data_IF_147702788125
#
_entry.id   IF_147702788125
#
_cell.length_a   1.000
_cell.length_b   1.000
_cell.length_c   1.000
_cell.angle_alpha   90.00
_cell.angle_beta   90.00
_cell.angle_gamma   90.00
#
_symmetry.space_group_name_H-M   'P 1'
#
loop_
_entity.id
_entity.type
_entity.pdbx_description
1 polymer ?
#
# COMPACT_ATOMS: atom_id res chain seq x y z
N UNK A 1 -16.07 14.67 -17.55
CA UNK A 1 -15.29 15.55 -16.85
C UNK A 1 -14.88 15.96 -15.59
N UNK A 2 -15.71 15.23 -14.94
CA UNK A 2 -15.58 15.47 -13.18
C UNK A 2 -14.56 14.29 -13.00
N UNK A 3 -14.92 13.17 -13.50
CA UNK A 3 -13.45 12.32 -13.48
C UNK A 3 -11.81 12.29 -13.16
N UNK A 4 -11.78 13.13 -14.31
CA UNK A 4 -10.74 13.36 -14.70
C UNK A 4 -9.72 14.46 -13.33
N UNK A 5 -10.54 15.10 -12.82
CA UNK A 5 -10.16 16.15 -11.89
C UNK A 5 -9.86 15.01 -10.49
N UNK A 6 -10.94 14.47 -10.02
CA UNK A 6 -10.36 13.15 -8.99
C UNK A 6 -9.39 12.04 -9.00
N UNK A 7 -9.56 11.92 -9.99
CA UNK A 7 -8.02 10.98 -10.62
C UNK A 7 -6.51 11.31 -10.59
N UNK A 8 -6.20 12.79 -10.63
CA UNK A 8 -5.46 13.88 -10.76
C UNK A 8 -5.13 14.00 -9.04
N UNK A 9 -6.26 14.85 -8.74
CA UNK A 9 -6.11 14.60 -6.95
C UNK A 9 -5.70 13.35 -6.36
N UNK A 10 -6.23 11.98 -6.72
CA UNK A 10 -5.80 10.70 -6.22
C UNK A 10 -4.21 10.32 -6.14
N UNK A 11 -3.63 10.86 -7.84
CA UNK A 11 -2.74 10.43 -7.84
C UNK A 11 -1.29 11.62 -6.94
N UNK A 12 -1.65 12.68 -7.05
CA UNK A 12 -1.39 13.81 -6.62
C UNK A 12 -1.06 12.86 -4.94
N UNK A 13 -2.14 12.57 -4.07
CA UNK A 13 -2.26 12.65 -2.54
C UNK A 13 -0.94 11.12 -2.43
N UNK A 14 -1.29 10.06 -3.16
CA UNK A 14 -0.53 8.77 -3.39
C UNK A 14 0.74 8.88 -3.37
N UNK A 15 0.98 9.86 -4.56
CA UNK A 15 2.63 9.98 -4.69
C UNK A 15 3.15 10.46 -3.50
N UNK A 16 2.65 11.39 -3.29
CA UNK A 16 3.18 12.43 -1.62
C UNK A 16 2.98 11.81 -0.77
N UNK A 17 2.55 10.50 -0.30
CA UNK A 17 2.36 9.58 0.91
C UNK A 17 3.75 8.88 0.75
N UNK A 18 4.08 8.25 -0.46
CA UNK A 18 5.15 7.57 -0.75
C UNK A 18 6.18 8.19 -0.90
N UNK A 19 6.07 9.30 -1.08
CA UNK A 19 7.71 10.03 -0.79
C UNK A 19 8.63 9.89 0.56
N UNK A 20 9.64 10.16 0.17
CA UNK A 20 10.51 9.93 1.54
C UNK A 20 10.23 11.37 2.29
N UNK A 21 10.39 11.72 3.37
CA UNK A 21 10.83 12.91 3.90
C UNK A 21 12.63 13.29 3.61
N UNK A 22 12.83 14.34 3.27
CA UNK A 22 14.20 14.81 3.27
C UNK A 22 15.19 14.73 4.35
N UNK A 23 16.48 14.09 3.93
CA UNK A 23 16.63 14.13 6.19
C UNK A 23 17.01 15.49 6.50
N UNK A 24 16.75 15.12 7.27
CA UNK A 24 16.94 16.58 8.76
C UNK A 24 18.73 16.96 8.78
N UNK A 25 19.05 15.82 8.70
CA UNK A 25 21.06 15.80 8.76
C UNK A 25 21.47 17.14 7.18
N UNK A 26 20.94 16.64 6.41
CA UNK A 26 21.24 17.62 5.13
C UNK A 26 20.72 19.07 5.48
N UNK A 27 19.24 19.34 5.86
CA UNK A 27 19.56 20.92 6.40
C UNK A 27 20.41 21.28 7.79
N UNK A 28 20.94 20.39 8.57
CA UNK A 28 21.46 20.80 9.41
C UNK A 28 22.98 21.48 8.76
N UNK A 29 23.69 20.26 7.78
CA UNK A 29 25.16 20.47 7.00
C UNK A 29 24.46 21.91 6.61
N UNK A 30 23.28 21.99 5.25
CA UNK A 30 23.21 23.55 4.96
C UNK A 30 23.43 24.52 5.81
N UNK A 31 22.80 24.58 6.62
CA UNK A 31 22.92 25.43 7.93
C UNK A 31 24.14 25.93 8.42
N UNK A 32 25.46 24.64 8.62
CA UNK A 32 26.38 24.70 9.41
C UNK A 32 27.11 25.67 8.34
N UNK A 33 27.29 24.97 7.03
CA UNK A 33 27.79 25.09 5.44
C UNK A 33 27.56 26.95 5.28
N UNK A 34 26.29 27.57 5.69
CA UNK A 34 25.76 28.84 5.34
C UNK A 34 26.38 29.30 6.35
N UNK A 35 26.40 29.40 7.87
CA UNK A 35 27.05 29.72 9.09
C UNK A 35 28.56 30.03 9.60
N UNK A 36 29.58 28.87 8.84
CA UNK A 36 31.03 28.65 8.43
C UNK A 36 30.99 29.53 7.30
N UNK A 37 30.38 29.80 6.11
CA UNK A 37 30.77 30.81 5.01
C UNK A 37 30.61 32.12 5.88
N UNK A 38 29.52 32.60 6.06
CA UNK A 38 28.99 33.95 6.32
C UNK A 38 30.06 33.97 7.82
N UNK A 39 30.61 33.85 8.73
CA UNK A 39 31.70 34.16 9.77
C UNK A 39 33.11 33.38 9.31
N UNK A 40 32.99 32.94 8.23
CA UNK A 40 34.47 32.90 7.68
C UNK A 40 35.06 34.19 6.98
N UNK A 41 34.12 34.94 6.28
CA UNK A 41 34.24 36.46 6.18
C UNK A 41 34.69 37.36 6.88
N UNK A 42 34.48 37.62 7.78
CA UNK A 42 34.49 38.35 8.94
C UNK A 42 35.86 38.15 10.07
N UNK A 43 35.90 36.84 9.93
CA UNK A 43 36.97 36.03 10.64
C UNK A 43 38.56 36.19 9.35
N UNK A 44 38.29 36.10 8.41
CA UNK A 44 39.19 36.06 7.28
C UNK A 44 39.58 37.87 7.07
N UNK A 45 38.83 38.37 7.32
CA UNK A 45 39.20 40.03 7.37
C UNK A 45 40.52 40.40 9.06
N UNK A 46 39.86 39.87 9.83
CA UNK A 46 40.31 40.00 11.13
C UNK A 46 42.13 39.54 10.95
N UNK A 47 42.14 37.96 10.09
CA UNK A 47 43.27 37.21 9.57
C UNK A 47 43.84 38.14 8.95
N UNK A 48 43.58 38.75 7.98
CA UNK A 48 44.47 39.08 7.31
C UNK A 48 44.99 40.38 7.58
N UNK A 49 44.78 41.16 8.78
CA UNK A 49 44.85 42.70 9.45
C UNK A 49 46.53 41.74 10.36
N UNK A 50 46.20 40.68 10.75
CA UNK A 50 47.08 40.05 12.04
C UNK A 50 48.48 38.95 11.21
N UNK A 51 48.33 38.83 10.06
CA UNK A 51 49.18 37.00 9.90
C UNK A 51 48.88 36.69 8.61
N UNK A 52 49.06 37.70 7.51
CA UNK A 52 49.59 37.86 6.23
C UNK A 52 48.34 37.41 4.92
N UNK A 53 48.10 38.10 3.99
CA UNK A 53 47.65 38.55 3.10
C UNK A 53 47.00 37.42 2.34
N UNK A 54 48.07 35.95 2.09
CA UNK A 54 47.59 35.24 1.22
C UNK A 54 46.48 33.92 2.22
N UNK A 55 46.06 34.35 3.38
CA UNK A 55 45.14 33.56 4.22
C UNK A 55 43.74 33.88 4.05
N UNK A 56 43.58 34.99 4.22
CA UNK A 56 42.15 35.79 3.45
C UNK A 56 42.04 35.67 2.01
N UNK A 57 43.14 35.15 0.59
CA UNK A 57 42.27 34.83 -0.06
C UNK A 57 41.92 33.54 -0.24
N UNK A 58 42.46 32.98 0.49
CA UNK A 58 42.18 31.11 0.79
C UNK A 58 40.79 31.18 1.77
N UNK A 59 40.38 31.62 2.41
CA UNK A 59 39.16 31.65 3.32
C UNK A 59 37.84 32.27 2.11
N UNK A 60 38.34 33.13 2.11
CA UNK A 60 37.54 33.88 0.88
C UNK A 60 37.19 33.08 -0.07
N UNK A 61 37.87 32.55 -1.04
CA UNK A 61 37.64 31.23 -2.17
C UNK A 61 36.72 30.24 -1.55
N UNK A 62 37.08 29.61 -0.34
CA UNK A 62 36.47 28.56 0.28
C UNK A 62 34.87 29.37 0.42
N UNK A 63 35.20 30.32 1.39
CA UNK A 63 33.36 30.59 1.24
C UNK A 63 32.85 31.21 0.11
N UNK A 64 32.98 31.61 -0.97
CA UNK A 64 32.96 31.41 -2.41
C UNK A 64 32.32 30.60 -3.13
N UNK A 65 32.93 28.91 -2.95
CA UNK A 65 32.67 27.84 -3.30
C UNK A 65 31.51 26.78 -2.25
N UNK A 66 31.86 27.08 -0.59
CA UNK A 66 30.94 26.45 0.05
C UNK A 66 29.39 27.28 -0.05
N UNK A 67 29.63 28.61 -0.05
CA UNK A 67 28.03 29.42 0.31
C UNK A 67 27.06 28.87 -1.30
N UNK A 68 26.94 29.01 -2.24
CA UNK A 68 26.67 28.79 -3.47
C UNK A 68 25.88 27.67 -3.33
N UNK A 69 27.61 25.82 -3.10
CA UNK A 69 26.43 24.58 -2.76
C UNK A 69 25.71 24.02 -1.50
N UNK A 70 25.97 25.13 -0.60
CA UNK A 70 24.66 25.66 0.57
C UNK A 70 23.24 25.91 0.13
N UNK A 71 23.37 26.57 -0.43
CA UNK A 71 22.62 27.36 -1.02
C UNK A 71 21.40 26.29 -2.09
N UNK A 72 22.07 25.87 -2.79
CA UNK A 72 21.51 24.42 -3.77
C UNK A 72 21.07 23.15 -2.84
N UNK A 73 21.65 23.17 -2.09
CA UNK A 73 21.22 21.83 -0.93
C UNK A 73 20.14 21.93 -0.23
N UNK A 74 19.93 23.46 0.71
CA UNK A 74 18.76 24.13 1.23
C UNK A 74 17.84 24.19 0.77
N UNK A 75 17.85 24.40 -0.75
CA UNK A 75 16.48 24.49 -1.70
C UNK A 75 15.82 23.87 -2.64
N UNK A 76 17.13 22.32 -2.66
CA UNK A 76 16.60 21.05 -2.52
C UNK A 76 16.30 20.39 -1.47
N UNK A 77 16.71 20.57 -0.33
CA UNK A 77 15.96 20.56 0.75
C UNK A 77 14.43 20.47 0.66
N UNK A 78 14.46 22.14 0.59
CA UNK A 78 12.88 22.19 0.51
C UNK A 78 11.84 21.99 -0.43
N UNK A 79 12.47 21.93 -1.69
CA UNK A 79 11.45 21.17 -2.65
C UNK A 79 11.73 20.19 -2.68
N UNK A 80 11.82 19.24 -2.08
CA UNK A 80 11.70 17.52 -1.88
C UNK A 80 10.64 17.76 -0.56
N UNK A 81 11.10 18.59 0.67
CA UNK A 81 9.82 18.23 2.01
C UNK A 81 8.41 18.62 0.74
N UNK A 82 8.41 20.27 -0.14
CA UNK A 82 7.20 20.87 -0.44
C UNK A 82 6.65 19.58 -1.09
N UNK A 83 7.61 19.09 -2.03
CA UNK A 83 6.88 17.92 -2.52
C UNK A 83 6.26 16.77 -2.10
N UNK A 84 6.82 16.43 -0.40
CA UNK A 84 6.43 15.44 0.36
C UNK A 84 5.30 15.46 0.97
N UNK A 85 5.13 16.93 1.26
CA UNK A 85 4.24 17.84 2.19
C UNK A 85 3.18 18.63 1.87
N UNK A 86 1.79 19.04 2.31
CA UNK A 86 1.34 17.85 3.54
C UNK A 86 1.26 16.02 2.91
N UNK A 87 1.47 15.42 3.74
CA UNK A 87 1.29 14.10 3.33
C UNK A 87 -0.41 13.81 4.11
N UNK A 88 -1.10 12.80 3.02
CA UNK A 88 -2.67 12.82 2.95
C UNK A 88 -2.23 11.60 4.51
N UNK A 89 -3.70 11.76 5.91
CA UNK A 89 -3.47 11.08 6.26
C UNK A 89 -3.91 9.55 6.32
N UNK A 90 -3.19 8.62 6.76
CA UNK A 90 -3.59 6.88 6.76
C UNK A 90 -5.09 6.70 6.48
N UNK A 91 -6.10 7.51 6.93
CA UNK A 91 -7.88 7.63 6.86
C UNK A 91 -7.88 7.78 5.74
N UNK A 92 -7.43 9.13 5.28
CA UNK A 92 -7.59 9.21 3.59
C UNK A 92 -7.28 8.55 2.51
N UNK A 93 -5.91 8.07 3.01
CA UNK A 93 -4.88 6.61 1.80
C UNK A 93 -6.30 5.65 2.27
N UNK A 94 -6.95 4.67 3.21
CA UNK A 94 -8.00 3.84 2.70
C UNK A 94 -9.18 4.17 2.68
N UNK A 95 -9.66 6.00 2.31
CA UNK A 95 -10.52 5.98 1.43
C UNK A 95 -10.46 5.93 0.19
N UNK A 96 -9.85 6.18 0.26
CA UNK A 96 -8.52 6.28 -1.76
C UNK A 96 -8.86 4.78 -2.34
N UNK A 97 -8.23 3.71 -1.15
CA UNK A 97 -8.07 2.33 -1.48
C UNK A 97 -9.25 1.94 -1.49
N UNK A 98 -10.33 2.17 -0.81
CA UNK A 98 -11.65 2.02 -0.80
C UNK A 98 -12.44 2.25 -2.20
N UNK A 99 -12.07 3.31 -2.77
CA UNK A 99 -13.14 4.00 -4.10
C UNK A 99 -12.09 2.91 -5.09
N UNK A 100 -10.71 2.50 -4.97
CA UNK A 100 -10.42 1.68 -5.99
C UNK A 100 -10.98 0.27 -5.81
N UNK A 101 -11.31 -0.18 -4.59
CA UNK A 101 -11.63 -1.62 -4.54
C UNK A 101 -13.20 -1.73 -5.00
N UNK A 102 -13.92 -0.39 -4.80
CA UNK A 102 -15.24 -0.54 -5.37
C UNK A 102 -14.98 -0.70 -7.13
N UNK A 103 -14.62 0.26 -8.12
CA UNK A 103 -14.27 0.38 -9.07
C UNK A 103 -13.96 -1.15 -9.50
N UNK A 104 -12.61 -1.97 -8.78
CA UNK A 104 -12.54 -3.62 -8.94
C UNK A 104 -13.45 -3.99 -8.91
N UNK A 105 -14.52 -4.33 -8.03
CA UNK A 105 -15.52 -4.77 -7.96
C UNK A 105 -16.73 -4.55 -9.11
N UNK A 106 -17.12 -3.60 -9.95
CA UNK A 106 -17.90 -3.40 -10.78
C UNK A 106 -17.19 -3.35 -12.04
N UNK A 107 -15.95 -3.95 -12.26
CA UNK A 107 -15.35 -4.75 -13.33
C UNK A 107 -15.47 -5.76 -13.12
N UNK A 108 -14.98 -6.32 -11.88
CA UNK A 108 -15.29 -7.67 -12.05
C UNK A 108 -16.52 -8.67 -12.12
N UNK A 109 -17.74 -8.10 -12.08
CA UNK A 109 -19.18 -8.17 -12.35
C UNK A 109 -19.16 -8.18 -13.88
N UNK A 110 -18.69 -7.17 -14.47
CA UNK A 110 -19.08 -6.51 -16.10
C UNK A 110 -17.80 -8.04 -17.08
N UNK A 111 -16.60 -8.33 -16.00
CA UNK A 111 -15.84 -9.38 -16.87
C UNK A 111 -16.37 -9.90 -16.93
N UNK A 112 -16.43 -10.94 -16.11
CA UNK A 112 -17.19 -11.99 -15.57
C UNK A 112 -19.37 -12.32 -16.02
N UNK A 113 -19.32 -11.40 -16.80
CA UNK A 113 -20.66 -11.65 -17.11
C UNK A 113 -21.58 -11.58 -16.35
N UNK A 114 -21.12 -10.97 -15.03
CA UNK A 114 -22.88 -11.26 -13.83
C UNK A 114 -23.09 -10.18 -13.31
N UNK A 115 -24.87 -10.11 -13.24
CA UNK A 115 -25.19 -9.10 -12.73
C UNK A 115 -25.22 -9.02 -10.50
N UNK A 116 -25.61 -8.12 -10.11
CA UNK A 116 -25.82 -8.64 -8.32
C UNK A 116 -27.05 -9.56 -8.17
N UNK A 117 -28.08 -9.75 -9.56
CA UNK A 117 -28.80 -10.31 -8.78
C UNK A 117 -28.41 -11.87 -8.64
N UNK A 118 -27.31 -12.14 -9.67
CA UNK A 118 -26.75 -13.89 -10.19
C UNK A 118 -25.80 -14.22 -8.78
N UNK A 119 -25.16 -13.21 -7.91
CA UNK A 119 -24.91 -13.18 -6.31
C UNK A 119 -25.45 -14.31 -5.60
N UNK A 120 -25.06 -15.03 -4.82
CA UNK A 120 -25.95 -15.74 -3.45
C UNK A 120 -25.77 -15.27 -2.05
N UNK A 121 -24.87 -13.98 -1.94
CA UNK A 121 -24.82 -13.70 -0.92
C UNK A 121 -25.73 -12.54 -0.39
N UNK A 122 -25.87 -13.07 0.65
CA UNK A 122 -26.88 -12.01 1.45
C UNK A 122 -26.36 -10.98 2.50
N UNK A 123 -26.10 -9.65 2.23
CA UNK A 123 -25.55 -8.98 3.09
C UNK A 123 -25.45 -8.67 4.53
N UNK A 124 -26.11 -9.78 5.27
CA UNK A 124 -25.83 -10.09 6.67
C UNK A 124 -24.80 -10.58 7.03
N UNK A 125 -23.71 -11.92 5.50
CA UNK A 125 -23.31 -12.41 6.29
C UNK A 125 -21.72 -11.54 6.59
N UNK A 126 -21.10 -10.56 5.61
CA UNK A 126 -19.75 -9.65 5.37
C UNK A 126 -20.00 -8.57 4.53
N UNK A 127 -19.72 -7.30 5.15
CA UNK A 127 -19.40 -6.11 3.93
C UNK A 127 -17.91 -5.74 3.95
N UNK A 128 -17.16 -5.99 3.64
CA UNK A 128 -15.16 -5.88 3.77
C UNK A 128 -15.05 -4.42 3.87
N UNK A 129 -16.25 -3.45 3.47
CA UNK A 129 -16.04 -2.00 3.21
C UNK A 129 -16.45 -1.31 4.59
N UNK A 130 -17.73 -1.90 5.31
CA UNK A 130 -17.74 -1.28 6.40
C UNK A 130 -16.41 -1.49 7.36
N UNK A 131 -15.74 -2.09 7.64
CA UNK A 131 -14.66 -3.01 8.61
C UNK A 131 -13.34 -2.01 8.03
N UNK A 132 -13.42 -1.50 6.55
CA UNK A 132 -12.45 -0.85 5.99
C UNK A 132 -12.29 0.90 6.62
N UNK A 133 -14.20 1.07 6.34
CA UNK A 133 -14.34 2.42 6.43
C UNK A 133 -15.22 3.00 8.30
N UNK A 134 -15.63 2.14 8.79
CA UNK A 134 -16.26 2.50 10.10
C UNK A 134 -17.33 2.63 9.68
N UNK A 135 -18.07 2.81 8.37
CA UNK A 135 -19.54 2.95 8.08
C UNK A 135 -20.36 2.22 8.55
N UNK A 136 -21.70 2.71 8.71
CA UNK A 136 -22.49 1.66 8.99
C UNK A 136 -23.57 1.49 7.56
N UNK A 137 -24.01 0.46 7.33
CA UNK A 137 -24.51 -0.22 5.62
C UNK A 137 -25.70 0.47 5.40
N UNK A 138 -26.22 1.62 5.57
CA UNK A 138 -27.58 1.85 5.13
C UNK A 138 -27.32 2.63 3.61
N UNK A 139 -28.20 1.75 2.74
CA UNK A 139 -28.36 2.27 1.39
C UNK A 139 -27.41 1.76 0.55
N UNK A 140 -26.66 -0.22 1.00
CA UNK A 140 -26.15 -0.89 -0.18
C UNK A 140 -26.78 -1.81 -0.57
N UNK A 141 -26.74 -2.32 -2.12
CA UNK A 141 -27.33 -3.32 -3.29
C UNK A 141 -27.08 -5.12 -1.58
N UNK A 142 -28.23 -5.21 -1.84
CA UNK A 142 -28.18 -6.88 -0.69
C UNK A 142 -27.07 -7.75 -1.20
N UNK A 143 -27.34 -8.00 -2.63
CA UNK A 143 -26.16 -8.83 -2.73
C UNK A 143 -24.62 -8.67 -3.52
N UNK A 144 -23.42 -8.53 -2.49
CA UNK A 144 -22.15 -8.58 -3.07
C UNK A 144 -20.88 -9.48 -3.06
N UNK A 145 -19.99 -9.29 -4.72
CA UNK A 145 -19.12 -10.40 -4.03
C UNK A 145 -18.22 -10.03 -2.57
N UNK A 146 -17.73 -10.95 -2.42
CA UNK A 146 -16.55 -10.69 -1.50
C UNK A 146 -15.37 -10.24 -1.94
N UNK A 147 -14.26 -9.62 -1.28
CA UNK A 147 -13.38 -9.18 -1.80
C UNK A 147 -12.04 -9.26 -0.94
N UNK A 148 -10.32 -9.76 -1.19
CA UNK A 148 -9.94 -10.04 -0.62
C UNK A 148 -8.66 -9.54 -1.06
N UNK A 149 -8.10 -8.29 -0.59
CA UNK A 149 -6.75 -8.33 -1.28
C UNK A 149 -5.13 -8.22 -0.34
N UNK A 150 -4.09 -7.46 -0.58
CA UNK A 150 -3.27 -7.39 -0.14
C UNK A 150 -1.99 -6.71 -1.13
N UNK A 151 -1.21 -6.77 -0.13
CA UNK A 151 0.12 -6.16 -1.03
C UNK A 151 0.82 -7.54 -2.16
N UNK A 152 1.55 -6.47 -3.09
CA UNK A 152 2.33 -7.07 -4.31
C UNK A 152 3.26 -7.67 -3.56
N UNK A 153 4.04 -8.82 -3.68
CA UNK A 153 5.56 -9.13 -3.02
C UNK A 153 6.77 -7.60 -3.10
N UNK A 154 6.74 -7.68 -4.08
CA UNK A 154 7.41 -6.60 -4.55
C UNK A 154 7.28 -5.17 -4.81
N UNK A 155 6.21 -4.66 -4.23
CA UNK A 155 5.62 -3.55 -3.89
C UNK A 155 6.54 -2.80 -3.21
N UNK A 156 6.58 -1.38 -3.09
CA UNK A 156 7.21 -0.64 -2.08
C UNK A 156 6.03 -0.39 -1.25
N UNK A 157 6.29 -0.16 0.34
CA UNK A 157 5.31 0.42 1.24
C UNK A 157 6.06 1.48 1.85
N UNK A 158 4.70 2.33 2.55
CA UNK A 158 4.95 3.30 3.73
C UNK A 158 4.09 2.53 5.23
N UNK A 159 4.80 3.00 6.30
CA UNK A 159 4.42 2.97 7.33
C UNK A 159 3.02 4.28 7.67
N UNK A 160 1.81 4.56 8.02
CA UNK A 160 1.18 5.51 8.17
C UNK A 160 1.73 6.00 9.32
N UNK A 161 1.11 6.80 10.14
CA UNK A 161 1.17 7.67 11.74
C UNK A 161 0.29 6.60 12.47
N UNK A 162 -0.38 5.72 11.90
CA UNK A 162 -1.57 4.85 12.31
C UNK A 162 -0.39 3.59 12.70
N UNK A 163 0.97 3.51 12.27
CA UNK A 163 1.09 1.76 12.02
C UNK A 163 0.90 1.22 11.16
N UNK A 164 -0.12 1.60 10.70
CA UNK A 164 -0.45 0.63 9.45
C UNK A 164 0.08 0.64 7.87
N UNK A 165 0.80 -0.51 7.43
CA UNK A 165 1.56 -0.52 6.46
C UNK A 165 0.45 -0.78 4.94
N UNK A 166 1.09 0.44 4.03
CA UNK A 166 0.78 0.83 3.13
C UNK A 166 1.31 0.64 1.84
N UNK A 167 0.84 -0.05 0.28
CA UNK A 167 1.67 -0.50 -0.46
C UNK A 167 1.43 0.40 -1.82
N UNK A 168 2.53 0.42 -2.58
CA UNK A 168 2.06 1.06 -3.87
C UNK A 168 1.33 -0.16 -4.69
N UNK A 169 1.39 -1.14 -4.43
CA UNK A 169 0.68 -2.15 -5.61
C UNK A 169 0.00 -2.86 -4.68
N UNK A 170 -2.04 -3.47 -4.94
CA UNK A 170 -2.13 -4.27 -4.13
C UNK A 170 -2.71 -5.43 -5.11
N UNK A 171 -2.61 -6.72 -5.10
CA UNK A 171 -3.07 -7.75 -5.51
C UNK A 171 -4.84 -8.13 -4.97
N UNK A 172 -5.93 -7.86 -6.01
CA UNK A 172 -7.11 -8.28 -5.33
C UNK A 172 -7.67 -9.34 -6.38
N UNK A 173 -8.59 -9.93 -5.13
CA UNK A 173 -9.38 -11.07 -5.49
C UNK A 173 -10.95 -10.81 -5.66
N UNK A 174 -11.57 -10.79 -6.35
CA UNK A 174 -13.30 -10.91 -6.05
C UNK A 174 -13.47 -11.72 -6.26
N UNK A 175 -14.08 -12.47 -5.63
CA UNK A 175 -14.78 -13.66 -5.43
C UNK A 175 -16.39 -13.56 -6.30
N UNK A 176 -17.15 -14.52 -6.97
CA UNK A 176 -18.52 -13.56 -6.72
C UNK A 176 -19.16 -15.59 -6.74
N UNK A 177 -19.64 -15.83 -5.40
CA UNK A 177 -20.15 -16.75 -5.36
C UNK A 177 -21.81 -17.00 -6.31
N UNK A 178 -22.36 -18.09 -7.24
CA UNK A 178 -23.38 -18.01 -7.61
C UNK A 178 -24.27 -18.88 -7.70
N UNK A 179 -25.33 -19.22 -8.26
CA UNK A 179 -26.19 -20.38 -8.02
C UNK A 179 -25.22 -21.62 -8.55
N UNK A 180 -24.48 -21.61 -9.48
CA UNK A 180 -23.55 -22.52 -10.28
C UNK A 180 -21.97 -22.89 -9.90
N UNK A 181 -21.63 -21.88 -9.63
CA UNK A 181 -20.21 -21.71 -9.79
C UNK A 181 -19.59 -20.58 -8.87
N UNK A 182 -18.12 -20.59 -8.67
CA UNK A 182 -17.59 -20.07 -7.99
C UNK A 182 -16.61 -19.03 -8.85
N UNK A 183 -17.52 -17.58 -9.31
CA UNK A 183 -16.77 -16.81 -10.27
C UNK A 183 -15.64 -16.16 -9.54
N UNK A 184 -14.33 -15.79 -9.78
CA UNK A 184 -13.42 -14.95 -9.92
C UNK A 184 -12.17 -14.67 -10.44
N UNK A 185 -12.15 -12.49 -9.95
CA UNK A 185 -11.55 -11.84 -10.81
C UNK A 185 -10.27 -11.63 -9.77
N UNK A 186 -9.12 -11.43 -10.79
CA UNK A 186 -8.13 -11.26 -10.28
C UNK A 186 -7.36 -10.00 -10.88
N UNK A 187 -6.95 -9.15 -10.02
CA UNK A 187 -6.29 -7.86 -10.90
C UNK A 187 -4.82 -7.57 -9.37
N UNK A 188 -4.09 -6.61 -9.90
CA UNK A 188 -3.32 -5.48 -9.48
C UNK A 188 -3.75 -4.40 -9.40
N UNK A 189 -3.93 -3.48 -8.50
CA UNK A 189 -4.32 -2.51 -8.45
C UNK A 189 -2.67 -1.46 -8.21
N UNK A 190 -2.25 -0.48 -9.06
CA UNK A 190 -1.37 0.29 -8.99
C UNK A 190 -2.04 1.67 -8.23
N UNK A 191 -1.95 1.35 -7.13
CA UNK A 191 -1.94 2.32 -5.79
C UNK A 191 -1.73 3.78 -6.45
N UNK A 192 -0.65 4.22 -7.04
CA UNK A 192 -0.12 5.51 -7.22
C UNK A 192 -1.10 5.98 -8.79
N UNK A 193 -0.91 5.27 -9.86
CA UNK A 193 -1.58 5.69 -10.93
C UNK A 193 -3.15 5.45 -10.62
N UNK A 194 -3.64 4.28 -9.67
CA UNK A 194 -5.02 3.65 -10.08
C UNK A 194 -5.61 3.18 -11.09
N UNK A 195 -4.45 2.85 -11.93
CA UNK A 195 -4.51 1.70 -12.74
C UNK A 195 -4.72 0.66 -12.28
N UNK A 196 -5.55 -0.45 -13.62
CA UNK A 196 -5.18 -2.07 -12.98
C UNK A 196 -4.34 -2.69 -14.11
N UNK A 197 -3.60 -4.22 -13.45
CA UNK A 197 -2.54 -4.43 -14.00
C UNK A 197 -3.08 -6.11 -13.73
N UNK A 198 -2.51 -7.08 -14.84
CA UNK A 198 -2.61 -8.64 -14.57
C UNK A 198 -4.27 -8.85 -14.30
N UNK A 199 -5.24 -8.88 -15.11
CA UNK A 199 -6.19 -9.19 -15.07
C UNK A 199 -6.22 -10.29 -15.42
N UNK A 200 -7.33 -11.19 -14.67
CA UNK A 200 -7.34 -12.67 -14.67
C UNK A 200 -9.02 -13.12 -14.36
N UNK A 201 -10.06 -13.71 -15.20
CA UNK A 201 -10.87 -14.42 -14.88
C UNK A 201 -11.22 -15.75 -14.91
N UNK A 202 -11.37 -16.55 -13.87
CA UNK A 202 -11.65 -17.78 -13.49
C UNK A 202 -12.73 -18.00 -13.10
N UNK A 203 -13.50 -19.12 -13.77
CA UNK A 203 -15.02 -19.97 -13.10
C UNK A 203 -14.56 -21.01 -12.87
N UNK A 204 -15.38 -21.67 -11.44
CA UNK A 204 -14.88 -23.25 -10.67
C UNK A 204 -16.27 -23.23 -10.35
N UNK A 205 -16.81 -25.02 -11.12
CA UNK A 205 -17.77 -25.32 -10.38
C UNK A 205 -17.52 -25.91 -9.08
N UNK A 206 -18.62 -25.47 -8.40
CA UNK A 206 -18.46 -25.86 -6.48
C UNK A 206 -17.73 -27.33 -6.70
N UNK A 207 -17.83 -28.65 -7.19
CA UNK A 207 -17.59 -29.94 -6.91
C UNK A 207 -15.98 -29.88 -6.90
N UNK A 208 -15.17 -28.96 -7.81
CA UNK A 208 -14.32 -28.45 -8.15
C UNK A 208 -12.94 -27.86 -7.22
N UNK A 209 -14.36 -27.31 -6.54
CA UNK A 209 -13.29 -26.44 -5.38
C UNK A 209 -12.84 -27.48 -4.56
N UNK A 210 -11.72 -28.16 -4.39
CA UNK A 210 -10.99 -28.88 -3.36
C UNK A 210 -11.00 -28.22 -2.00
N UNK A 211 -10.48 -27.37 -1.82
CA UNK A 211 -10.06 -26.34 -0.31
C UNK A 211 -9.99 -25.23 -0.60
N UNK A 212 -9.97 -24.41 0.89
CA UNK A 212 -9.70 -23.07 0.90
C UNK A 212 -8.98 -22.62 2.18
N UNK A 213 -7.91 -21.80 1.87
CA UNK A 213 -6.77 -22.19 3.35
C UNK A 213 -5.94 -21.44 3.16
N UNK A 214 -5.29 -20.78 4.02
CA UNK A 214 -4.32 -19.82 4.26
C UNK A 214 -2.67 -20.88 4.57
N UNK A 215 -1.88 -20.45 3.84
CA UNK A 215 -0.59 -20.79 3.61
C UNK A 215 0.61 -19.70 4.15
N UNK A 216 1.14 -19.99 4.97
CA UNK A 216 2.21 -19.13 5.29
C UNK A 216 3.86 -19.73 4.26
N UNK A 217 4.53 -18.48 3.56
CA UNK A 217 6.01 -19.16 2.93
C UNK A 217 6.49 -17.81 3.33
N UNK A 218 8.37 -17.86 2.62
CA UNK A 218 9.41 -16.85 2.98
C UNK A 218 9.10 -16.35 1.51
N UNK A 219 8.86 -15.18 1.76
CA UNK A 219 9.46 -14.18 0.62
C UNK A 219 10.89 -12.97 0.61
N UNK A 220 10.64 -12.56 -0.44
CA UNK A 220 12.00 -12.10 -0.83
C UNK A 220 11.82 -10.74 0.51
N UNK A 221 13.09 -10.11 0.44
CA UNK A 221 13.42 -9.11 1.35
C UNK A 221 12.28 -7.89 0.79
N UNK A 222 11.66 -7.03 1.63
CA UNK A 222 10.56 -5.82 1.13
C UNK A 222 11.17 -4.56 0.87
N UNK A 223 10.90 -4.00 -0.15
CA UNK A 223 11.19 -2.43 -0.63
C UNK A 223 10.39 -1.31 0.40
N UNK A 224 11.55 -0.73 0.88
CA UNK A 224 11.22 0.39 2.21
C UNK A 224 11.13 1.51 1.26
N UNK A 225 9.52 2.29 1.05
CA UNK A 225 9.28 3.70 -0.23
C UNK A 225 10.41 4.42 0.71
N UNK A 226 9.66 4.88 2.32
CA UNK A 226 9.99 6.43 3.23
C UNK A 226 10.97 5.20 4.27
N UNK A 227 12.10 5.19 4.11
CA UNK A 227 13.01 4.97 5.80
C UNK A 227 13.16 6.17 5.98
N UNK A 228 12.12 6.53 7.24
CA UNK A 228 12.19 8.25 7.70
C UNK A 228 13.32 7.42 8.66
N UNK A 229 14.39 8.39 8.69
CA UNK A 229 15.67 7.85 9.39
C UNK A 229 15.36 8.15 11.04
N UNK A 230 14.33 9.23 11.38
CA UNK A 230 14.44 9.68 12.64
C UNK A 230 12.96 8.83 13.20
N UNK A 231 12.53 8.44 12.99
CA UNK A 231 11.44 7.52 13.35
C UNK A 231 12.12 6.08 14.35
N UNK A 232 12.28 5.97 15.49
CA UNK A 232 12.43 4.80 16.40
C UNK A 232 11.98 3.45 15.38
N UNK A 233 10.95 3.66 14.96
CA UNK A 233 9.96 2.44 14.61
C UNK A 233 10.72 1.88 13.48
N UNK A 234 11.81 1.27 13.68
CA UNK A 234 12.86 0.49 12.47
C UNK A 234 12.09 -1.08 12.90
N UNK A 235 10.29 -1.33 11.94
CA UNK A 235 10.19 -2.47 12.10
C UNK A 235 11.39 -3.44 11.18
N UNK A 236 11.92 -4.05 11.55
CA UNK A 236 12.82 -4.56 10.47
C UNK A 236 12.53 -5.66 10.38
N UNK A 237 11.97 -6.47 9.34
CA UNK A 237 12.15 -8.16 9.17
C UNK A 237 13.69 -8.69 8.80
N UNK A 238 13.41 -9.96 9.44
CA UNK A 238 14.92 -10.39 10.01
C UNK A 238 14.53 -11.57 8.28
N UNK A 239 13.15 -11.60 8.37
CA UNK A 239 12.95 -13.19 7.11
C UNK A 239 11.12 -12.64 6.93
N UNK A 240 11.01 -12.11 6.09
CA UNK A 240 9.45 -12.04 5.94
C UNK A 240 8.82 -13.23 5.95
N UNK A 241 7.99 -13.23 6.15
CA UNK A 241 6.74 -14.57 5.82
C UNK A 241 5.38 -13.92 5.73
N UNK A 242 5.26 -14.33 4.42
CA UNK A 242 3.59 -13.95 3.79
C UNK A 242 2.64 -15.09 4.18
N UNK A 243 1.79 -14.41 4.71
CA UNK A 243 0.27 -15.32 4.50
C UNK A 243 -0.34 -15.12 3.58
N UNK A 244 -0.42 -16.30 2.95
CA UNK A 244 -1.54 -16.22 1.07
C UNK A 244 -2.86 -16.96 1.54
N UNK A 245 -3.95 -16.20 1.38
CA UNK A 245 -5.34 -16.75 0.91
C UNK A 245 -4.95 -17.13 0.12
N UNK A 246 -5.99 -19.01 -0.15
CA UNK A 246 -5.79 -19.17 -1.84
C UNK A 246 -6.98 -20.58 -1.66
N UNK A 247 -7.70 -20.76 -3.11
CA UNK A 247 -8.51 -21.36 -3.35
C UNK A 247 -7.79 -22.47 -4.16
N UNK A 248 -8.37 -23.81 -4.26
CA UNK A 248 -7.42 -24.87 -4.80
C UNK A 248 -8.77 -25.66 -5.54
N UNK A 249 -8.34 -25.94 -6.68
CA UNK A 249 -9.19 -26.72 -7.18
C UNK A 249 -8.70 -27.61 -7.70
N UNK A 250 -9.39 -28.92 -8.34
CA UNK A 250 -9.09 -30.58 -8.71
C UNK A 250 -8.19 -30.49 -9.33
N UNK A 251 -7.99 -29.48 -10.53
CA UNK A 251 -6.84 -29.51 -12.02
C UNK A 251 -5.85 -29.16 -11.26
N UNK A 252 -5.18 -28.90 -9.77
CA UNK A 252 -4.23 -28.25 -9.66
C UNK A 252 -4.01 -26.97 -9.37
N UNK A 253 -4.76 -25.97 -10.32
CA UNK A 253 -4.80 -24.82 -10.28
C UNK A 253 -5.56 -24.12 -8.59
N UNK A 254 -4.05 -22.66 -8.88
CA UNK A 254 -4.71 -22.23 -7.39
C UNK A 254 -4.42 -20.89 -7.47
N UNK A 255 -5.73 -20.09 -7.17
CA UNK A 255 -6.17 -18.59 -6.85
C UNK A 255 -5.55 -18.12 -5.64
N UNK A 256 -4.50 -17.38 -5.70
CA UNK A 256 -4.22 -16.86 -4.45
C UNK A 256 -4.01 -15.33 -4.39
N UNK A 257 -3.82 -14.62 -2.97
CA UNK A 257 -3.49 -13.21 -2.70
C UNK A 257 -2.93 -13.25 -1.28
N UNK A 258 -1.55 -12.43 -1.19
CA UNK A 258 -1.18 -12.07 0.23
C UNK A 258 -2.28 -11.44 1.20
N UNK A 259 -2.45 -11.70 2.42
CA UNK A 259 -3.34 -11.59 3.59
C UNK A 259 -2.86 -11.04 4.79
N UNK A 260 -1.53 -11.15 4.95
CA UNK A 260 -0.45 -10.90 6.23
C UNK A 260 0.65 -11.50 5.84
N UNK A 261 1.35 -10.83 7.14
CA UNK A 261 3.41 -10.71 6.98
C UNK A 261 3.55 -10.24 8.57
N UNK A 262 4.03 -11.35 8.80
CA UNK A 262 5.21 -11.31 9.58
C UNK A 262 6.99 -12.15 9.89
N UNK A 263 7.23 -12.10 10.40
CA UNK A 263 8.58 -11.78 10.78
C UNK A 263 9.21 -13.93 11.27
N UNK A 264 9.78 -14.68 10.41
CA UNK A 264 10.16 -15.51 10.70
C UNK A 264 10.71 -16.05 11.87
N UNK A 265 11.78 -15.31 12.72
CA UNK A 265 11.84 -15.45 13.59
C UNK A 265 11.07 -15.09 14.84
N UNK A 266 10.40 -14.25 15.05
CA UNK A 266 9.51 -13.24 15.60
C UNK A 266 8.17 -13.39 15.24
N UNK A 267 7.61 -14.13 15.54
CA UNK A 267 5.91 -14.06 14.73
C UNK A 267 5.20 -13.75 15.51
N UNK A 268 5.89 -12.86 16.63
CA UNK A 268 4.37 -11.67 17.68
C UNK A 268 5.33 -10.49 16.93
N UNK A 269 6.02 -10.13 15.90
CA UNK A 269 6.12 -9.11 15.12
C UNK A 269 5.33 -9.41 13.32
N UNK A 270 4.42 -8.58 13.41
CA UNK A 270 3.65 -8.95 12.74
C UNK A 270 3.74 -6.88 12.17
N UNK A 271 2.93 -6.88 10.48
CA UNK A 271 3.02 -6.34 10.11
C UNK A 271 1.23 -5.90 9.98
N UNK A 272 1.04 -4.54 10.54
CA UNK A 272 -0.92 -3.55 10.53
C UNK A 272 -0.70 -3.34 9.14
N UNK A 273 -2.17 -4.71 8.35
CA UNK A 273 -1.87 -4.36 7.35
C UNK A 273 -3.53 -4.06 7.32
N UNK A 274 -4.10 -2.91 6.17
CA UNK A 274 -5.45 -2.52 6.50
C UNK A 274 -6.50 -4.16 6.04
N UNK A 275 -7.51 -4.19 6.97
CA UNK A 275 -8.18 -4.76 7.11
C UNK A 275 -8.76 -5.43 5.81
N UNK A 276 -8.60 -6.86 5.17
CA UNK A 276 -9.18 -7.26 3.94
C UNK A 276 -10.59 -8.60 4.58
N UNK A 277 -10.42 -8.64 5.58
CA UNK A 277 -11.73 -9.42 6.31
C UNK A 277 -11.72 -10.62 5.59
N UNK A 278 -10.30 -11.26 5.55
CA UNK A 278 -9.82 -12.42 5.09
C UNK A 278 -11.25 -13.78 6.21
N UNK A 279 -10.79 -13.70 7.32
CA UNK A 279 -11.24 -14.57 8.13
C UNK A 279 -12.98 -14.86 7.59
N UNK A 280 -13.89 -13.40 7.22
CA UNK A 280 -15.01 -13.83 7.34
C UNK A 280 -15.42 -14.11 5.77
N UNK A 281 -14.21 -13.77 4.82
CA UNK A 281 -14.50 -14.45 3.39
C UNK A 281 -14.09 -15.92 3.55
N UNK A 282 -13.05 -16.20 4.25
CA UNK A 282 -12.98 -18.26 4.04
C UNK A 282 -14.50 -18.86 4.98
N UNK A 283 -15.17 -18.02 6.09
CA UNK A 283 -15.74 -18.68 6.60
C UNK A 283 -17.15 -18.80 5.88
N UNK A 284 -17.31 -17.69 5.24
CA UNK A 284 -18.63 -17.80 3.99
C UNK A 284 -18.24 -18.61 2.93
N UNK A 285 -16.84 -18.53 2.19
CA UNK A 285 -16.92 -19.29 1.10
C UNK A 285 -16.68 -20.69 1.53
N UNK A 286 -16.51 -21.18 2.83
CA UNK A 286 -16.89 -22.76 3.64
C UNK A 286 -17.67 -23.06 3.61
N UNK A 287 -19.03 -21.89 4.16
CA UNK A 287 -20.60 -21.93 4.24
C UNK A 287 -21.08 -22.55 3.00
N UNK A 288 -20.41 -21.84 1.56
CA UNK A 288 -20.94 -21.83 0.46
C UNK A 288 -20.83 -23.16 -0.54
N UNK A 289 -19.43 -23.30 -0.42
CA UNK A 289 -18.81 -24.69 -0.31
C UNK A 289 -19.88 -25.72 0.11
N UNK A 290 -19.95 -25.88 1.57
CA UNK A 290 -20.87 -27.28 2.31
C UNK A 290 -21.77 -27.07 1.76
N UNK A 291 -22.93 -25.92 1.39
CA UNK A 291 -23.82 -26.39 1.16
C UNK A 291 -24.65 -26.50 -0.33
N UNK A 292 -23.56 -26.19 -1.21
CA UNK A 292 -23.31 -26.21 -2.53
C UNK A 292 -22.82 -27.60 -3.06
N UNK A 293 -22.39 -28.27 -2.07
CA UNK A 293 -21.46 -29.60 -2.25
C UNK A 293 -22.34 -30.58 -1.60
N UNK A 294 -23.30 -30.45 0.00
CA UNK A 294 -23.89 -31.39 0.56
C UNK A 294 -25.07 -31.71 -0.09
N UNK A 295 -25.42 -30.85 -0.56
CA UNK A 295 -26.98 -30.60 -1.58
C UNK A 295 -27.51 -31.87 -2.26
N UNK A 296 -26.43 -33.00 -2.06
CA UNK A 296 -27.01 -33.62 -3.58
C UNK A 296 -27.98 -35.10 -2.58
N UNK A 297 -27.40 -34.75 -1.37
CA UNK A 297 -28.36 -35.70 -0.08
C UNK A 297 -29.44 -35.78 0.09
N UNK A 298 -30.66 -34.83 -0.47
CA UNK A 298 -31.71 -35.06 0.09
C UNK A 298 -32.98 -34.83 -0.81
N UNK A 299 -33.16 -35.85 -1.92
CA UNK A 299 -34.47 -36.06 -2.24
C UNK A 299 -35.71 -36.54 -1.46
N UNK A 300 -36.64 -36.03 -0.63
CA UNK A 300 -37.35 -36.76 -0.15
C UNK A 300 -38.59 -36.16 -1.05
#
# INVERSE_FOLDING_TARGET
>A
MADHHSYVDHRIRVVKYFKPLPDSQSLLLAHILLTAGVLGLPGGIVFAFLTHVAGFFVITLVSLVVVPGAVVRRNDYYRQLEAATPKPTGREMDDLLHNDLCRVEEAALRQLNLTWDDLELDPANYDPFADLTGAEPENRPRKRPLIVFGPVETSKFAIGDDGVWRFQQYQVMVICPTNYHLAIHRCVIDFVTGDWQSEETQEYHYADVVAVSTNSYRAPDLQVANDEPDKERKISFSTTLLKEFQIVVSSGDRSRVVVGMSDAQNPAVRAQLPDSGISQVIDVIRKVLRDKKGGTGTVT
#
